data_IF_041049721233
#
_entry.id   IF_041049721233
#
_cell.length_a   1.000
_cell.length_b   1.000
_cell.length_c   1.000
_cell.angle_alpha   90.00
_cell.angle_beta   90.00
_cell.angle_gamma   90.00
#
_symmetry.space_group_name_H-M   'P 1'
#
loop_
_entity.id
_entity.type
_entity.pdbx_description
1 polymer ?
#
# COMPACT_ATOMS: atom_id res chain seq x y z
N UNK A 1 -29.12 15.70 -15.31
CA UNK A 1 -28.28 15.18 -14.74
C UNK A 1 -29.21 14.18 -13.48
N UNK A 2 -29.31 12.99 -13.14
CA UNK A 2 -29.90 12.25 -12.53
C UNK A 2 -28.68 12.58 -10.65
N UNK A 3 -29.33 13.26 -9.96
CA UNK A 3 -28.69 13.52 -8.17
C UNK A 3 -28.42 12.00 -7.78
N UNK A 4 -27.18 11.67 -7.76
CA UNK A 4 -26.92 10.57 -6.86
C UNK A 4 -26.92 10.39 -5.61
N UNK A 5 -28.08 10.53 -4.91
CA UNK A 5 -28.59 10.13 -3.73
C UNK A 5 -27.64 9.62 -2.88
N UNK A 6 -26.99 9.98 -1.97
CA UNK A 6 -25.79 9.45 -1.16
C UNK A 6 -26.95 9.45 0.07
N UNK A 7 -26.04 8.25 0.75
CA UNK A 7 -27.36 7.96 1.97
C UNK A 7 -25.97 7.57 2.84
N UNK A 8 -25.85 8.14 4.53
CA UNK A 8 -24.88 7.35 5.14
C UNK A 8 -25.29 5.75 4.98
N UNK A 9 -24.00 4.90 5.75
CA UNK A 9 -24.46 3.20 5.59
C UNK A 9 -24.89 2.94 7.50
N UNK A 10 -25.73 2.50 7.30
CA UNK A 10 -26.29 2.24 8.61
C UNK A 10 -25.65 1.63 9.33
N UNK A 11 -25.57 1.63 10.80
CA UNK A 11 -25.10 1.06 11.78
C UNK A 11 -23.62 1.47 12.70
N UNK A 12 -22.93 2.09 11.71
CA UNK A 12 -22.05 3.23 12.49
C UNK A 12 -22.28 3.57 13.23
N UNK A 13 -21.11 3.36 14.00
CA UNK A 13 -20.30 4.42 15.63
C UNK A 13 -19.97 5.36 15.39
N UNK A 14 -19.79 6.64 16.11
CA UNK A 14 -19.49 7.43 15.99
C UNK A 14 -18.54 7.65 17.56
N UNK A 15 -17.18 8.03 17.54
CA UNK A 15 -16.59 8.47 18.67
C UNK A 15 -15.34 9.61 18.04
N UNK A 16 -15.63 11.06 18.94
CA UNK A 16 -15.38 12.43 18.74
C UNK A 16 -14.37 12.37 19.93
N UNK A 17 -13.16 12.71 19.54
CA UNK A 17 -11.99 12.75 19.57
C UNK A 17 -11.63 14.29 20.12
N UNK A 18 -10.72 14.52 21.04
CA UNK A 18 -10.64 15.97 22.14
C UNK A 18 -9.80 16.88 20.95
N UNK A 19 -9.31 16.41 19.73
CA UNK A 19 -8.62 17.26 18.74
C UNK A 19 -9.65 17.40 17.58
N UNK A 20 -10.74 17.43 17.73
CA UNK A 20 -11.88 17.66 16.48
C UNK A 20 -11.99 16.40 15.38
N UNK A 21 -11.05 15.77 15.59
CA UNK A 21 -11.24 14.49 14.47
C UNK A 21 -12.42 13.25 15.14
N UNK A 22 -12.30 12.75 14.07
CA UNK A 22 -13.82 11.78 14.44
C UNK A 22 -13.49 10.34 14.19
N UNK A 23 -13.90 9.33 14.83
CA UNK A 23 -13.58 8.10 14.68
C UNK A 23 -14.60 7.53 14.33
N UNK A 24 -15.01 6.85 13.16
CA UNK A 24 -16.18 5.49 12.49
C UNK A 24 -16.13 4.41 12.58
N UNK A 25 -16.74 3.75 13.12
CA UNK A 25 -16.35 2.13 13.65
C UNK A 25 -17.41 1.75 12.87
N UNK A 26 -17.09 0.74 12.13
CA UNK A 26 -18.47 -0.45 11.28
C UNK A 26 -19.06 -1.42 13.34
N UNK A 27 -19.45 -2.18 12.70
CA UNK A 27 -20.11 -2.94 13.94
C UNK A 27 -19.26 -4.27 14.46
N UNK A 28 -18.38 -4.14 15.37
CA UNK A 28 -17.47 -4.70 15.92
C UNK A 28 -16.29 -4.54 15.61
N UNK A 29 -16.09 -3.65 15.02
CA UNK A 29 -14.44 -3.13 14.85
C UNK A 29 -13.91 -1.96 15.74
N UNK A 30 -13.44 -2.26 16.58
CA UNK A 30 -12.57 -1.46 17.82
C UNK A 30 -11.22 -0.34 17.37
N UNK A 31 -11.66 -0.64 16.00
CA UNK A 31 -10.51 0.66 15.41
C UNK A 31 -10.80 1.65 14.94
N UNK A 32 -11.74 1.32 13.78
CA UNK A 32 -12.49 2.49 12.72
C UNK A 32 -11.54 3.07 11.98
N UNK A 33 -12.18 3.84 11.02
CA UNK A 33 -11.18 5.06 10.53
C UNK A 33 -11.82 6.45 10.70
N UNK A 34 -10.66 6.72 11.12
CA UNK A 34 -10.36 8.40 11.58
C UNK A 34 -10.62 8.92 10.17
N UNK A 35 -11.82 10.28 11.01
CA UNK A 35 -11.98 11.36 9.80
C UNK A 35 -11.78 12.96 9.89
N UNK A 36 -11.06 13.49 9.33
CA UNK A 36 -10.80 15.12 9.11
C UNK A 36 -11.80 15.78 9.49
N UNK A 37 -11.80 16.92 10.45
CA UNK A 37 -13.41 17.63 10.38
C UNK A 37 -13.80 18.38 9.47
N UNK A 38 -13.03 19.02 8.11
CA UNK A 38 -14.12 18.59 6.91
C UNK A 38 -14.91 17.41 6.01
N UNK A 39 -13.91 16.22 6.06
CA UNK A 39 -14.54 14.74 5.79
C UNK A 39 -15.34 14.62 6.09
N UNK A 40 -15.46 14.78 8.22
CA UNK A 40 -16.40 14.82 8.61
C UNK A 40 -17.67 15.54 8.51
N UNK A 41 -17.55 16.57 8.39
CA UNK A 41 -18.31 17.59 7.75
C UNK A 41 -19.37 17.36 6.94
N UNK A 42 -18.56 16.80 5.65
CA UNK A 42 -19.37 16.49 4.45
C UNK A 42 -20.32 15.15 4.47
N UNK A 43 -19.51 14.02 5.59
CA UNK A 43 -20.34 13.12 5.21
C UNK A 43 -21.52 13.54 6.00
N UNK A 44 -21.42 14.37 7.20
CA UNK A 44 -22.64 14.43 8.23
C UNK A 44 -23.97 14.88 7.12
N UNK A 45 -23.62 16.13 6.73
CA UNK A 45 -24.14 16.79 5.51
C UNK A 45 -25.15 16.07 4.06
N UNK A 46 -24.39 14.82 4.34
CA UNK A 46 -24.12 14.55 2.96
C UNK A 46 -26.24 13.83 3.20
N UNK A 47 -26.74 13.73 4.18
CA UNK A 47 -28.31 12.94 4.28
C UNK A 47 -29.08 13.89 3.46
N UNK A 48 -29.55 13.63 2.25
CA UNK A 48 -30.35 14.13 1.74
C UNK A 48 -30.69 15.12 1.07
N UNK A 49 -29.52 15.71 1.11
CA UNK A 49 -28.77 16.69 0.06
C UNK A 49 -28.32 16.88 -1.28
N UNK A 50 -28.98 17.62 -2.34
CA UNK A 50 -28.13 17.79 -3.61
C UNK A 50 -26.44 18.65 -3.00
N UNK A 51 -25.27 17.59 -4.37
CA UNK A 51 -24.26 18.80 -4.41
C UNK A 51 -23.78 20.19 -4.47
N UNK A 52 -24.62 20.32 -5.08
CA UNK A 52 -25.03 22.01 -5.32
C UNK A 52 -25.25 22.49 -3.83
N UNK A 53 -25.81 21.79 -3.22
CA UNK A 53 -26.62 22.65 -1.85
C UNK A 53 -25.95 22.24 -0.71
N UNK A 54 -24.94 20.89 -0.67
CA UNK A 54 -23.84 20.00 0.06
C UNK A 54 -22.82 21.20 0.29
N UNK A 55 -22.18 21.42 -1.11
CA UNK A 55 -20.85 22.60 -1.55
C UNK A 55 -21.53 24.07 -0.73
N UNK A 56 -22.87 24.49 -1.46
CA UNK A 56 -23.35 25.84 -0.61
C UNK A 56 -23.50 25.92 1.05
N UNK A 57 -23.77 24.68 1.91
CA UNK A 57 -23.89 24.97 3.01
C UNK A 57 -22.72 24.96 4.12
N UNK A 58 -21.74 24.20 3.74
CA UNK A 58 -20.28 24.00 3.83
C UNK A 58 -19.22 24.90 3.33
N UNK A 59 -19.57 25.82 2.34
CA UNK A 59 -19.35 27.06 2.27
C UNK A 59 -17.69 26.27 0.91
N UNK A 60 -17.65 25.58 0.49
CA UNK A 60 -16.59 24.51 -0.20
C UNK A 60 -17.46 24.80 -1.44
N UNK A 61 -16.09 24.06 -2.36
CA UNK A 61 -16.49 23.91 -4.19
C UNK A 61 -17.12 22.76 -4.43
N UNK A 62 -18.27 23.10 -5.37
CA UNK A 62 -18.67 21.75 -5.88
C UNK A 62 -17.82 20.53 -5.47
N UNK A 63 -16.80 21.12 -6.63
CA UNK A 63 -15.37 19.97 -6.52
C UNK A 63 -15.00 19.37 -5.70
N UNK A 64 -15.13 20.12 -4.85
CA UNK A 64 -14.54 19.49 -3.31
C UNK A 64 -15.30 18.49 -2.50
N UNK A 65 -16.56 19.38 -2.63
CA UNK A 65 -18.16 18.40 -2.18
C UNK A 65 -17.93 16.81 -3.13
N UNK A 66 -17.50 16.93 -4.43
CA UNK A 66 -17.76 15.65 -5.13
C UNK A 66 -16.89 14.66 -4.74
N UNK A 67 -16.02 15.16 -4.59
CA UNK A 67 -14.55 14.19 -4.33
C UNK A 67 -14.57 13.59 -2.85
N UNK A 68 -15.24 14.94 -1.98
CA UNK A 68 -15.33 14.41 -0.27
C UNK A 68 -16.07 13.03 -0.63
N UNK A 69 -17.52 12.78 -1.26
CA UNK A 69 -18.05 11.86 -1.32
C UNK A 69 -17.58 10.75 -2.10
N UNK A 70 -17.18 10.78 -2.91
CA UNK A 70 -16.32 9.87 -3.92
C UNK A 70 -15.55 9.02 -2.47
N UNK A 71 -14.90 9.68 -1.34
CA UNK A 71 -13.97 9.01 -1.02
C UNK A 71 -14.86 8.07 0.18
N UNK A 72 -15.77 9.04 0.66
CA UNK A 72 -16.05 8.67 1.57
C UNK A 72 -17.57 7.38 1.14
N UNK A 73 -17.80 7.48 -0.03
CA UNK A 73 -18.29 5.95 -0.45
C UNK A 73 -17.46 5.15 -0.48
N UNK A 74 -16.34 5.26 -1.08
CA UNK A 74 -15.04 4.76 -1.63
C UNK A 74 -14.82 3.73 -0.14
N UNK A 75 -14.51 4.22 0.51
CA UNK A 75 -14.07 4.23 1.93
C UNK A 75 -15.17 3.04 2.44
N UNK A 76 -16.60 3.36 2.14
CA UNK A 76 -17.85 2.20 2.56
C UNK A 76 -18.04 2.99 3.78
N UNK A 77 -18.27 4.18 3.77
CA UNK A 77 -18.86 5.00 4.77
C UNK A 77 -20.32 5.55 3.83
N UNK A 78 -20.48 5.57 2.81
CA UNK A 78 -21.53 6.23 2.06
C UNK A 78 -22.06 4.89 1.29
N UNK A 79 -23.57 4.57 1.19
CA UNK A 79 -24.10 3.86 0.67
C UNK A 79 -24.59 4.83 -0.92
N UNK A 80 -24.38 4.36 -2.20
CA UNK A 80 -24.99 4.72 -3.39
C UNK A 80 -26.44 4.06 -3.54
N UNK A 81 -27.31 5.30 -3.94
CA UNK A 81 -28.42 4.31 -4.43
C UNK A 81 -28.51 2.64 -5.04
N UNK A 82 -29.52 2.69 -5.84
CA UNK A 82 -28.65 0.84 -6.30
C UNK A 82 -27.85 0.76 -7.47
N UNK A 83 -26.91 0.57 -6.82
CA UNK A 83 -25.48 0.70 -7.63
C UNK A 83 -25.11 -0.66 -8.13
N UNK A 84 -25.70 -1.24 -9.19
CA UNK A 84 -25.26 -2.45 -10.04
C UNK A 84 -23.80 -3.03 -9.42
N UNK A 85 -23.80 -4.22 -8.75
CA UNK A 85 -22.76 -4.98 -8.21
C UNK A 85 -21.70 -4.76 -9.16
N UNK A 86 -19.77 -4.47 -8.81
CA UNK A 86 -18.86 -4.18 -9.61
C UNK A 86 -18.97 -5.64 -10.40
N UNK A 87 -19.13 -4.86 -11.81
CA UNK A 87 -19.24 -5.98 -12.68
C UNK A 87 -18.32 -7.43 -12.10
N UNK A 88 -18.57 -8.68 -12.20
CA UNK A 88 -17.15 -9.44 -12.07
C UNK A 88 -16.89 -9.55 -13.12
N UNK A 89 -15.01 -8.73 -13.04
CA UNK A 89 -13.89 -8.87 -13.88
C UNK A 89 -13.99 -10.40 -14.57
N UNK A 90 -14.56 -11.01 -15.95
CA UNK A 90 -14.16 -12.05 -16.59
C UNK A 90 -12.84 -12.54 -16.09
N UNK A 91 -12.31 -12.91 -14.86
CA UNK A 91 -11.13 -13.34 -14.83
C UNK A 91 -10.77 -14.02 -16.37
N UNK A 92 -9.55 -13.35 -17.35
CA UNK A 92 -9.20 -14.65 -18.34
C UNK A 92 -8.04 -15.86 -18.13
N UNK A 93 -9.13 -16.79 -17.83
CA UNK A 93 -8.58 -18.25 -17.32
C UNK A 93 -7.32 -18.44 -18.29
N UNK A 94 -6.19 -17.89 -17.76
CA UNK A 94 -4.69 -18.83 -18.53
C UNK A 94 -4.68 -20.43 -17.63
N UNK A 95 -4.84 -21.37 -18.59
CA UNK A 95 -4.39 -22.57 -18.00
C UNK A 95 -3.03 -23.17 -17.27
N UNK A 96 -3.19 -22.32 -16.27
CA UNK A 96 -1.83 -22.79 -15.67
C UNK A 96 -1.52 -24.13 -15.14
N UNK A 97 -0.24 -24.95 -15.58
CA UNK A 97 0.18 -26.40 -15.65
C UNK A 97 -0.46 -26.63 -14.37
N UNK A 98 -0.61 -28.19 -14.31
CA UNK A 98 -1.01 -28.95 -12.79
C UNK A 98 0.19 -28.81 -12.00
N UNK A 99 0.02 -28.09 -10.90
CA UNK A 99 0.84 -28.36 -9.61
C UNK A 99 2.26 -27.27 -9.50
N UNK A 100 2.03 -26.24 -9.97
CA UNK A 100 2.82 -25.09 -10.06
C UNK A 100 3.23 -24.37 -9.25
N UNK A 101 2.87 -25.07 -8.24
CA UNK A 101 2.77 -23.65 -6.62
C UNK A 101 2.45 -24.52 -5.70
N UNK A 102 3.05 -24.54 -3.63
CA UNK A 102 2.78 -25.09 -2.85
C UNK A 102 2.57 -23.98 -1.95
N UNK A 103 1.80 -23.96 -1.01
CA UNK A 103 1.03 -22.63 0.26
C UNK A 103 2.01 -23.40 1.51
N UNK A 104 2.90 -22.16 2.14
CA UNK A 104 3.74 -21.92 3.16
C UNK A 104 2.81 -21.47 4.34
N UNK A 105 2.39 -21.82 5.23
CA UNK A 105 1.26 -20.61 6.13
C UNK A 105 1.76 -21.14 7.44
N UNK A 106 2.37 -19.53 7.58
CA UNK A 106 3.09 -19.03 9.03
C UNK A 106 1.62 -18.80 9.62
N UNK A 107 1.66 -20.00 11.21
CA UNK A 107 0.09 -19.85 11.90
C UNK A 107 1.00 -19.32 13.49
N UNK A 108 0.61 -17.76 13.83
CA UNK A 108 0.42 -17.44 14.97
C UNK A 108 -0.81 -16.68 15.75
N UNK A 109 -2.08 -16.99 14.75
CA UNK A 109 -3.28 -16.52 15.13
C UNK A 109 -4.24 -17.11 16.03
N UNK A 110 -5.51 -16.74 16.28
CA UNK A 110 -6.47 -18.01 16.80
C UNK A 110 -6.56 -18.70 15.40
N UNK A 111 -7.10 -19.80 16.05
CA UNK A 111 -8.13 -20.71 15.23
C UNK A 111 -8.64 -20.28 13.79
N UNK A 112 -9.44 -19.32 14.20
CA UNK A 112 -10.88 -19.09 13.01
C UNK A 112 -10.19 -18.32 12.02
N UNK A 113 -8.89 -17.54 12.68
CA UNK A 113 -8.35 -16.97 11.11
C UNK A 113 -7.42 -18.31 10.37
N UNK A 114 -6.77 -19.25 11.14
CA UNK A 114 -6.36 -19.90 10.27
C UNK A 114 -7.20 -20.99 9.47
N UNK A 115 -8.61 -21.38 9.95
CA UNK A 115 -9.37 -21.88 9.37
C UNK A 115 -9.96 -20.87 7.64
N UNK A 116 -10.19 -19.52 8.34
CA UNK A 116 -10.07 -18.57 7.04
C UNK A 116 -9.40 -18.92 5.69
N UNK A 117 -7.85 -18.42 6.24
CA UNK A 117 -6.60 -18.49 5.38
C UNK A 117 -7.26 -19.82 4.60
N UNK A 118 -6.89 -21.45 5.71
CA UNK A 118 -6.92 -22.77 4.99
C UNK A 118 -8.55 -22.16 3.71
N UNK A 119 -9.64 -22.11 4.35
CA UNK A 119 -10.58 -22.14 3.37
C UNK A 119 -10.47 -20.85 1.99
N UNK A 120 -9.71 -20.10 2.06
CA UNK A 120 -9.44 -19.13 0.91
C UNK A 120 -8.32 -19.36 0.07
N UNK A 121 -7.28 -20.25 0.30
CA UNK A 121 -6.16 -21.85 -0.17
C UNK A 121 -7.59 -22.56 -0.61
N UNK A 122 -8.81 -23.36 -0.71
CA UNK A 122 -9.17 -24.29 -0.95
C UNK A 122 -9.96 -23.73 -1.90
N UNK A 123 -10.51 -22.44 -1.94
CA UNK A 123 -10.82 -21.69 -3.08
C UNK A 123 -10.32 -21.14 -4.20
N UNK A 124 -9.04 -21.12 -4.12
CA UNK A 124 -8.14 -21.06 -4.95
C UNK A 124 -8.52 -22.18 -6.13
N UNK A 125 -7.86 -22.29 -7.20
CA UNK A 125 -8.60 -23.32 -8.09
C UNK A 125 -7.79 -24.66 -7.81
N UNK A 126 -8.11 -25.60 -7.51
CA UNK A 126 -7.46 -26.92 -6.78
C UNK A 126 -6.32 -27.30 -7.44
N UNK A 127 -6.24 -27.04 -8.85
CA UNK A 127 -4.83 -27.69 -9.36
C UNK A 127 -4.08 -26.54 -9.45
N UNK A 128 -4.09 -25.24 -8.84
CA UNK A 128 -2.99 -24.30 -8.31
C UNK A 128 -2.08 -24.65 -7.43
N UNK A 129 -2.49 -25.29 -6.21
CA UNK A 129 -2.13 -25.57 -4.81
C UNK A 129 -1.65 -27.11 -4.88
N UNK A 130 -0.54 -27.64 -4.82
CA UNK A 130 -0.05 -28.74 -4.85
C UNK A 130 -0.13 -29.39 -3.30
N UNK A 131 0.23 -28.53 -2.49
CA UNK A 131 0.12 -29.39 -1.13
C UNK A 131 0.45 -27.76 0.10
N UNK A 132 -0.49 -27.70 1.27
CA UNK A 132 -0.19 -26.97 2.50
C UNK A 132 0.33 -27.13 3.27
N UNK A 133 1.65 -26.58 3.56
CA UNK A 133 2.18 -26.44 4.97
C UNK A 133 2.07 -25.62 5.67
N UNK A 134 1.47 -25.94 7.14
CA UNK A 134 1.03 -25.21 8.31
C UNK A 134 2.29 -25.02 9.54
N UNK A 135 2.81 -23.83 9.45
CA UNK A 135 4.21 -23.90 10.15
C UNK A 135 3.69 -23.52 11.94
N UNK A 136 3.25 -24.09 13.04
CA UNK A 136 2.99 -23.65 14.02
C UNK A 136 4.22 -23.88 15.53
N UNK A 137 3.93 -22.94 16.20
CA UNK A 137 4.75 -23.45 17.54
C UNK A 137 4.36 -25.28 18.48
N UNK A 138 2.81 -24.85 17.99
CA UNK A 138 2.07 -26.23 18.65
C UNK A 138 1.27 -26.78 17.78
N UNK A 139 1.67 -27.56 17.02
CA UNK A 139 0.37 -28.22 16.00
C UNK A 139 -0.28 -29.03 16.33
N UNK A 140 -0.11 -29.71 17.40
CA UNK A 140 -0.57 -30.75 17.83
C UNK A 140 -2.00 -30.11 18.30
N UNK A 141 -2.37 -28.86 18.57
CA UNK A 141 -3.54 -27.91 18.92
C UNK A 141 -4.55 -28.01 18.03
N UNK A 142 -3.62 -27.90 16.38
CA UNK A 142 -4.22 -27.48 15.38
C UNK A 142 -5.49 -28.56 14.93
N UNK A 143 -7.06 -28.00 14.86
CA UNK A 143 -7.72 -28.86 14.06
C UNK A 143 -7.95 -28.72 12.73
N UNK A 144 -7.17 -29.49 11.92
CA UNK A 144 -7.26 -29.14 10.95
C UNK A 144 -7.07 -30.48 9.78
N UNK A 145 -7.45 -30.53 8.68
CA UNK A 145 -7.30 -31.77 7.76
C UNK A 145 -6.51 -31.37 6.37
N UNK A 146 -6.15 -32.51 6.16
CA UNK A 146 -5.37 -32.30 4.42
C UNK A 146 -4.39 -31.16 4.70
N UNK A 147 -3.53 -30.45 5.29
CA UNK A 147 -2.50 -29.84 5.69
C UNK A 147 -1.31 -30.92 6.00
N UNK A 148 0.03 -30.52 6.11
CA UNK A 148 1.16 -31.11 6.29
C UNK A 148 1.18 -30.24 7.68
N UNK A 149 1.98 -30.87 8.73
CA UNK A 149 2.20 -29.83 10.19
C UNK A 149 3.30 -29.94 10.07
N UNK A 150 3.98 -28.35 10.37
CA UNK A 150 5.40 -28.15 10.93
C UNK A 150 5.52 -27.82 12.23
N UNK A 151 6.07 -28.38 13.01
CA UNK A 151 6.60 -28.16 14.62
C UNK A 151 8.14 -27.03 14.40
N UNK A 152 7.76 -25.90 14.64
CA UNK A 152 8.74 -24.98 14.51
C UNK A 152 8.15 -23.65 15.38
N UNK A 153 8.75 -22.51 15.71
CA UNK A 153 8.88 -21.69 16.66
C UNK A 153 8.89 -20.11 15.39
N UNK A 154 8.31 -19.38 15.94
CA UNK A 154 8.70 -18.01 14.72
C UNK A 154 9.77 -17.70 14.78
N UNK A 155 10.94 -18.21 15.65
CA UNK A 155 12.82 -17.52 14.98
C UNK A 155 12.97 -18.65 14.18
N UNK A 156 12.63 -19.88 13.50
CA UNK A 156 12.67 -20.80 13.08
C UNK A 156 12.30 -21.05 11.94
N UNK A 157 11.04 -20.54 11.21
CA UNK A 157 10.17 -20.87 10.33
C UNK A 157 11.09 -20.85 8.84
N UNK A 158 12.09 -20.14 8.62
CA UNK A 158 13.12 -20.00 7.74
C UNK A 158 13.85 -21.06 7.56
N UNK A 159 14.42 -22.06 8.73
CA UNK A 159 14.84 -23.04 8.50
C UNK A 159 13.93 -24.65 8.71
N UNK A 160 12.48 -24.13 8.79
CA UNK A 160 11.77 -25.29 8.36
C UNK A 160 11.08 -24.95 6.60
N UNK A 161 11.44 -23.82 6.37
CA UNK A 161 10.66 -23.35 5.07
C UNK A 161 12.14 -24.26 4.04
N UNK A 162 13.48 -23.94 4.41
CA UNK A 162 14.47 -24.19 3.48
C UNK A 162 14.42 -26.00 3.64
N UNK A 163 13.99 -26.21 4.97
CA UNK A 163 13.99 -27.94 5.19
C UNK A 163 13.28 -28.64 4.39
N UNK A 164 11.79 -28.15 4.09
CA UNK A 164 10.79 -27.93 3.78
C UNK A 164 10.80 -28.73 1.80
N UNK A 165 11.37 -27.16 1.31
CA UNK A 165 11.54 -26.85 0.18
C UNK A 165 12.79 -27.91 -0.49
N UNK A 166 13.80 -28.07 0.46
CA UNK A 166 14.61 -29.68 -0.17
C UNK A 166 13.93 -31.02 -0.44
N UNK A 167 12.20 -31.02 -0.02
CA UNK A 167 11.86 -31.86 -0.12
C UNK A 167 10.42 -32.26 -1.35
N UNK A 168 10.51 -31.04 -1.00
CA UNK A 168 8.81 -30.69 -2.23
C UNK A 168 9.26 -30.29 -3.75
N UNK A 169 8.82 -30.36 -5.08
CA UNK A 169 9.13 -30.34 -6.40
C UNK A 169 8.49 -29.08 -6.72
N UNK A 170 8.28 -27.81 -6.57
CA UNK A 170 7.36 -26.94 -7.11
C UNK A 170 8.16 -26.00 -7.66
N UNK A 171 7.23 -25.05 -8.85
CA UNK A 171 7.66 -23.75 -9.46
C UNK A 171 7.66 -22.73 -8.54
N UNK A 172 6.48 -22.55 -7.51
CA UNK A 172 6.67 -21.11 -6.56
C UNK A 172 6.22 -22.04 -5.54
N UNK A 173 6.32 -20.68 -4.63
CA UNK A 173 5.63 -20.78 -2.78
C UNK A 173 5.07 -20.07 -2.84
N UNK A 174 3.53 -20.12 -2.79
CA UNK A 174 2.82 -19.25 -1.71
C UNK A 174 3.19 -19.04 -0.23
N UNK A 175 3.59 -18.16 0.33
CA UNK A 175 4.33 -17.77 1.47
C UNK A 175 2.93 -16.61 2.14
N UNK A 176 2.61 -17.18 2.58
CA UNK A 176 1.62 -16.58 3.84
C UNK A 176 1.33 -16.51 5.22
N UNK A 177 0.77 -15.70 6.37
CA UNK A 177 0.36 -15.71 7.34
C UNK A 177 -0.63 -16.13 7.43
N UNK A 178 -1.53 -16.69 8.81
CA UNK A 178 -3.05 -17.14 9.01
C UNK A 178 -3.73 -15.93 8.99
N UNK A 179 -3.01 -15.05 9.30
CA UNK A 179 -4.51 -14.01 9.44
C UNK A 179 -4.73 -13.48 8.08
N UNK A 180 -4.10 -14.24 6.79
CA UNK A 180 -4.16 -13.64 5.49
C UNK A 180 -5.14 -14.41 4.98
N UNK A 181 -6.28 -13.69 4.30
CA UNK A 181 -6.99 -14.55 3.31
C UNK A 181 -7.28 -14.34 1.84
N UNK A 182 -6.82 -15.02 0.96
CA UNK A 182 -7.45 -14.62 -0.43
C UNK A 182 -8.73 -14.78 -1.29
N UNK A 183 -8.76 -13.72 -2.31
CA UNK A 183 -10.08 -13.66 -2.98
C UNK A 183 -9.75 -14.36 -4.03
N UNK A 184 -10.80 -14.62 -4.92
CA UNK A 184 -10.44 -16.03 -5.36
C UNK A 184 -9.92 -15.76 -6.86
N UNK A 185 -9.19 -16.36 -7.76
CA UNK A 185 -8.14 -16.05 -8.40
C UNK A 185 -6.87 -15.45 -8.03
N UNK A 186 -7.09 -14.32 -6.80
CA UNK A 186 -5.22 -14.03 -6.62
C UNK A 186 -4.12 -14.75 -6.72
N UNK A 187 -4.28 -15.80 -6.71
CA UNK A 187 -2.94 -16.98 -6.88
C UNK A 187 -2.88 -17.38 -8.34
N UNK A 188 -3.82 -17.21 -9.00
CA UNK A 188 -3.74 -17.25 -10.57
C UNK A 188 -3.61 -15.97 -10.78
N UNK A 189 -3.51 -14.90 -10.55
CA UNK A 189 -3.07 -13.70 -11.02
C UNK A 189 -1.72 -13.42 -10.77
N UNK A 190 -1.11 -13.53 -9.41
CA UNK A 190 0.31 -13.16 -8.60
C UNK A 190 0.93 -14.89 -9.65
N UNK A 191 0.78 -15.79 -10.09
CA UNK A 191 1.42 -16.73 -10.88
C UNK A 191 1.39 -16.23 -11.96
N UNK A 192 -0.09 -15.73 -12.81
CA UNK A 192 0.55 -15.13 -14.31
C UNK A 192 1.78 -14.08 -14.41
N UNK A 193 1.61 -13.75 -13.23
CA UNK A 193 2.54 -12.32 -12.90
C UNK A 193 4.14 -12.89 -13.15
N UNK A 194 4.43 -13.66 -12.28
CA UNK A 194 5.71 -14.72 -11.83
C UNK A 194 6.41 -15.39 -13.07
N UNK A 195 5.31 -15.56 -14.11
CA UNK A 195 5.37 -16.28 -15.59
C UNK A 195 6.01 -15.45 -16.63
N UNK A 196 5.93 -13.63 -16.18
CA UNK A 196 5.65 -13.05 -17.15
C UNK A 196 7.11 -12.93 -17.97
N UNK A 197 8.24 -13.26 -16.42
CA UNK A 197 9.94 -13.23 -16.74
C UNK A 197 10.00 -14.06 -16.12
N UNK A 198 11.67 -14.69 -16.26
CA UNK A 198 12.36 -15.50 -15.43
C UNK A 198 13.12 -14.88 -14.38
N UNK A 199 13.15 -13.68 -14.52
CA UNK A 199 13.76 -12.60 -13.54
C UNK A 199 13.02 -12.29 -12.40
N UNK A 200 11.97 -12.99 -12.55
CA UNK A 200 10.84 -12.27 -11.65
C UNK A 200 11.27 -13.28 -10.34
N UNK A 201 11.55 -12.99 -9.20
CA UNK A 201 11.73 -13.94 -8.11
C UNK A 201 10.80 -13.83 -7.07
N UNK A 202 9.40 -12.61 -6.95
CA UNK A 202 8.30 -13.11 -5.97
C UNK A 202 7.59 -11.87 -6.78
N UNK A 203 6.36 -12.26 -6.11
CA UNK A 203 4.96 -11.03 -6.67
C UNK A 203 4.21 -10.95 -5.62
N UNK A 204 4.27 -9.55 -5.03
CA UNK A 204 3.31 -9.68 -3.87
C UNK A 204 1.81 -8.91 -4.50
N UNK A 205 0.94 -9.50 -3.52
CA UNK A 205 -0.46 -9.25 -3.65
C UNK A 205 -0.73 -8.02 -3.48
N UNK A 206 -1.98 -7.22 -3.27
CA UNK A 206 -2.25 -6.26 -2.65
C UNK A 206 -3.41 -6.59 -1.41
N UNK A 207 -2.83 -6.22 -0.20
CA UNK A 207 -3.67 -6.76 1.10
C UNK A 207 -4.28 -5.78 1.19
N UNK A 208 -5.53 -5.83 0.96
CA UNK A 208 -6.47 -4.80 2.04
C UNK A 208 -7.17 -5.08 3.20
N UNK A 209 -7.26 -3.85 4.15
CA UNK A 209 -7.75 -4.52 5.38
C UNK A 209 -8.81 -5.20 5.53
N UNK A 210 -9.20 -6.19 6.35
CA UNK A 210 -10.45 -6.92 6.52
C UNK A 210 -11.49 -6.34 6.61
N UNK A 211 -11.54 -5.02 8.03
CA UNK A 211 -12.34 -4.60 8.54
C UNK A 211 -13.28 -3.40 7.50
N UNK A 212 -12.08 -3.23 6.19
CA UNK A 212 -12.22 -1.78 5.42
C UNK A 212 -11.63 -2.35 4.42
N UNK A 213 -12.10 -3.09 3.31
CA UNK A 213 -11.71 -3.47 2.69
C UNK A 213 -11.68 -2.41 1.20
N UNK A 214 -11.64 -1.14 1.67
CA UNK A 214 -11.03 -0.29 0.72
C UNK A 214 -10.01 0.24 1.24
N UNK A 215 -9.16 0.09 2.26
CA UNK A 215 -8.15 0.38 2.91
C UNK A 215 -6.91 -0.45 2.53
N UNK A 216 -5.58 -0.18 2.20
CA UNK A 216 -4.46 -0.83 1.70
C UNK A 216 -3.87 -1.14 2.68
N UNK A 217 -4.16 -2.67 3.16
CA UNK A 217 -2.82 -2.55 4.62
C UNK A 217 -1.38 -2.48 3.89
N UNK A 218 -1.04 -3.28 2.58
CA UNK A 218 -0.17 -3.26 1.79
C UNK A 218 0.04 -3.69 0.56
N UNK A 219 0.93 -2.84 -0.78
CA UNK A 219 0.89 -3.67 -2.35
C UNK A 219 2.54 -3.73 -2.34
N UNK A 220 3.02 -4.16 -1.73
CA UNK A 220 4.91 -4.05 -1.48
C UNK A 220 4.85 -3.13 -1.35
N UNK A 221 6.20 -2.91 -0.78
CA UNK A 221 7.11 -1.39 -0.44
C UNK A 221 8.20 -1.35 -1.89
N UNK A 222 7.40 0.24 -1.58
CA UNK A 222 8.35 1.45 -2.55
C UNK A 222 9.35 2.18 -1.94
N UNK A 223 10.30 2.42 -2.59
CA UNK A 223 11.30 3.65 -1.46
C UNK A 223 12.63 3.07 -1.29
N UNK A 224 13.73 4.06 -1.30
CA UNK A 224 15.02 3.10 -1.06
C UNK A 224 15.34 2.41 0.08
N UNK A 225 16.28 1.78 0.62
CA UNK A 225 16.40 0.50 0.91
C UNK A 225 16.04 0.65 2.61
N UNK A 226 16.24 1.56 3.05
CA UNK A 226 15.92 2.14 4.44
C UNK A 226 15.28 2.88 4.97
N UNK A 227 14.26 3.67 3.60
CA UNK A 227 13.10 4.24 3.75
C UNK A 227 11.85 3.84 2.86
N UNK A 228 11.63 2.62 2.82
CA UNK A 228 10.18 1.76 2.42
C UNK A 228 8.80 2.36 2.47
N UNK A 229 8.39 3.20 1.73
CA UNK A 229 7.33 4.08 1.83
C UNK A 229 6.16 2.81 1.87
N UNK A 230 5.82 2.61 3.19
CA UNK A 230 4.74 1.58 3.46
C UNK A 230 3.72 2.50 3.07
N UNK A 231 2.67 1.73 2.08
CA UNK A 231 1.30 2.74 1.56
C UNK A 231 0.26 2.43 2.74
N UNK A 232 0.55 1.80 3.98
CA UNK A 232 -0.71 1.19 5.09
C UNK A 232 -1.25 2.74 5.23
N UNK A 233 -2.91 2.16 5.02
CA UNK A 233 -3.95 3.40 5.16
C UNK A 233 -4.32 4.05 4.69
N UNK A 234 -3.62 3.99 2.81
CA UNK A 234 -4.28 4.52 1.48
C UNK A 234 -5.48 3.77 1.37
N UNK A 235 -6.29 4.84 0.90
CA UNK A 235 -7.75 4.39 0.97
C UNK A 235 -7.25 3.85 -0.86
N UNK A 236 -7.58 2.65 -1.53
CA UNK A 236 -6.95 2.39 -2.79
C UNK A 236 -8.68 2.87 -3.83
N UNK A 237 -7.69 3.96 -4.52
CA UNK A 237 -8.31 5.24 -5.33
C UNK A 237 -8.35 4.47 -7.11
N UNK A 238 -7.02 3.75 -6.56
CA UNK A 238 -6.79 3.00 -8.09
C UNK A 238 -5.44 3.73 -8.23
N UNK A 239 -4.67 4.30 -7.69
CA UNK A 239 -3.37 4.77 -7.24
C UNK A 239 -2.45 4.05 -7.24
N UNK A 240 -2.54 2.80 -7.28
CA UNK A 240 -1.48 1.73 -7.49
C UNK A 240 -1.47 1.35 -8.48
N UNK A 241 -2.34 1.01 -9.88
CA UNK A 241 -2.75 0.57 -10.77
C UNK A 241 -1.60 0.50 -11.82
N UNK A 242 -0.54 1.50 -11.83
CA UNK A 242 1.06 1.86 -12.23
C UNK A 242 1.75 1.02 -11.90
N UNK A 243 1.66 0.26 -10.71
CA UNK A 243 2.84 -0.20 -10.02
C UNK A 243 3.30 -1.42 -10.59
N UNK A 244 4.20 -1.50 -11.14
CA UNK A 244 4.83 -2.94 -11.72
C UNK A 244 6.08 -3.54 -10.73
N UNK A 245 6.78 -2.81 -10.33
CA UNK A 245 7.74 -3.70 -9.40
C UNK A 245 7.97 -2.95 -8.03
N UNK A 246 8.38 -3.48 -7.06
CA UNK A 246 7.97 -3.28 -5.26
C UNK A 246 9.70 -3.45 -5.34
N UNK A 247 10.20 -3.26 -3.83
CA UNK A 247 11.14 -3.22 -3.57
C UNK A 247 11.29 -4.32 -2.69
N UNK A 248 10.48 -4.82 -1.77
CA UNK A 248 9.85 -5.82 -1.03
C UNK A 248 8.75 -6.08 -1.54
N UNK A 249 8.40 -7.60 -0.98
CA UNK A 249 6.66 -7.87 -0.61
C UNK A 249 7.04 -7.84 1.07
N UNK A 250 5.00 -8.14 1.36
CA UNK A 250 5.10 -7.65 3.15
C UNK A 250 5.26 -9.12 3.29
N UNK A 251 6.00 -9.50 4.26
CA UNK A 251 6.46 -10.30 5.27
C UNK A 251 5.00 -11.66 5.31
N UNK A 252 3.39 -11.34 5.34
CA UNK A 252 2.23 -11.75 5.67
C UNK A 252 2.00 -12.31 4.44
N UNK A 253 2.39 -12.02 3.34
CA UNK A 253 2.17 -12.92 1.87
C UNK A 253 2.76 -12.43 0.65
N UNK A 254 2.77 -13.43 0.04
CA UNK A 254 3.66 -13.40 -1.51
C UNK A 254 3.85 -14.45 -2.39
N UNK A 255 3.80 -14.98 -3.32
CA UNK A 255 4.14 -15.57 -4.37
C UNK A 255 5.88 -15.82 -4.47
N UNK A 256 6.92 -17.21 -4.37
CA UNK A 256 8.00 -16.76 -4.37
C UNK A 256 8.55 -17.72 -5.68
N UNK A 257 9.60 -17.65 -6.61
CA UNK A 257 9.75 -18.35 -7.02
C UNK A 257 11.02 -19.40 -6.25
N UNK A 258 10.74 -20.52 -6.30
CA UNK A 258 11.33 -21.51 -5.48
C UNK A 258 12.91 -21.82 -5.92
N UNK A 259 13.29 -22.02 -7.42
CA UNK A 259 14.49 -21.67 -7.07
C UNK A 259 15.41 -20.64 -7.18
N UNK A 260 14.48 -18.90 -6.97
CA UNK A 260 15.21 -17.98 -6.19
C UNK A 260 15.47 -17.72 -4.89
N UNK A 261 14.40 -18.31 -4.16
CA UNK A 261 14.56 -18.58 -2.92
C UNK A 261 15.69 -19.70 -2.17
N UNK A 262 15.81 -20.67 -2.45
CA UNK A 262 16.81 -21.35 -2.57
C UNK A 262 18.46 -20.83 -3.19
N UNK A 263 18.65 -20.04 -3.86
CA UNK A 263 19.61 -18.93 -3.92
C UNK A 263 20.09 -18.10 -3.11
N UNK A 264 18.77 -17.96 -2.65
CA UNK A 264 19.09 -16.48 -1.38
C UNK A 264 18.06 -16.96 -0.38
N UNK A 265 19.47 -17.19 0.45
CA UNK A 265 19.18 -17.69 2.09
C UNK A 265 18.39 -16.75 3.13
N UNK A 266 17.59 -17.27 3.63
CA UNK A 266 17.01 -16.16 4.80
C UNK A 266 17.40 -16.26 5.55
N UNK A 267 18.18 -15.39 6.28
CA UNK A 267 18.89 -15.29 7.41
C UNK A 267 17.95 -15.25 9.04
N UNK A 268 18.00 -16.40 9.15
CA UNK A 268 17.44 -16.63 10.63
C UNK A 268 17.58 -15.82 11.87
N UNK A 269 18.77 -15.27 11.72
CA UNK A 269 19.18 -14.07 12.91
C UNK A 269 18.24 -12.93 13.02
N UNK A 270 17.37 -11.99 12.25
CA UNK A 270 16.98 -11.19 12.14
C UNK A 270 15.11 -11.68 12.73
N UNK A 271 14.57 -10.51 12.75
CA UNK A 271 13.21 -10.43 13.26
C UNK A 271 12.55 -10.86 11.99
N UNK A 272 11.39 -11.74 11.57
CA UNK A 272 10.84 -12.11 10.59
C UNK A 272 10.09 -11.01 9.46
N UNK A 273 9.88 -9.66 10.01
CA UNK A 273 10.19 -8.83 8.46
C UNK A 273 11.40 -7.94 8.48
N UNK A 274 12.14 -8.29 8.81
CA UNK A 274 13.71 -8.34 8.58
C UNK A 274 13.89 -9.30 7.41
N UNK A 275 13.87 -9.83 8.15
CA UNK A 275 14.40 -11.36 7.23
C UNK A 275 13.84 -11.35 5.31
N UNK A 276 12.69 -11.14 5.59
CA UNK A 276 11.95 -11.01 4.02
C UNK A 276 12.54 -9.67 3.81
N UNK A 277 12.64 -8.52 4.51
CA UNK A 277 13.35 -7.33 3.71
C UNK A 277 14.82 -7.63 3.14
N UNK A 278 15.87 -8.49 4.16
CA UNK A 278 16.72 -9.10 3.53
C UNK A 278 17.22 -9.68 2.54
N UNK A 279 15.89 -10.78 2.24
CA UNK A 279 15.29 -11.41 1.41
C UNK A 279 15.51 -10.84 0.13
N UNK A 280 14.56 -9.80 -0.28
CA UNK A 280 13.95 -8.76 -0.87
C UNK A 280 15.66 -7.76 -1.34
N UNK A 281 16.13 -7.67 -0.13
CA UNK A 281 17.57 -6.72 -1.14
C UNK A 281 18.45 -7.22 -1.47
N UNK A 282 18.83 -8.61 -1.10
CA UNK A 282 19.97 -9.74 -1.67
C UNK A 282 19.53 -10.14 -3.16
N UNK A 283 18.37 -10.82 -3.07
CA UNK A 283 17.56 -10.75 -4.54
C UNK A 283 17.23 -9.67 -5.49
N UNK A 284 17.42 -8.73 -5.00
CA UNK A 284 17.20 -7.36 -6.30
C UNK A 284 19.46 -6.92 -6.53
N UNK A 285 20.24 -7.55 -5.80
CA UNK A 285 21.56 -7.41 -5.91
C UNK A 285 21.82 -8.46 -6.68
N UNK A 286 21.47 -9.33 -7.08
CA UNK A 286 21.07 -10.74 -7.92
C UNK A 286 20.70 -10.31 -9.67
N UNK A 287 20.07 -9.02 -9.67
CA UNK A 287 19.30 -8.79 -10.76
C UNK A 287 17.82 -9.64 -10.93
N UNK A 288 17.41 -10.09 -9.81
CA UNK A 288 16.22 -10.26 -9.66
C UNK A 288 15.10 -9.01 -9.82
N UNK A 289 13.88 -9.47 -9.55
CA UNK A 289 12.80 -8.19 -9.51
C UNK A 289 11.96 -8.69 -9.03
N UNK A 290 10.77 -7.46 -8.23
CA UNK A 290 9.41 -8.25 -7.01
C UNK A 290 9.00 -7.20 -7.89
N UNK A 291 7.39 -7.96 -8.50
CA UNK A 291 6.54 -7.28 -8.82
C UNK A 291 5.37 -7.23 -8.12
N UNK A 292 4.86 -6.48 -8.20
CA UNK A 292 2.99 -6.08 -7.77
C UNK A 292 1.96 -6.55 -8.53
N UNK A 293 1.38 -7.84 -7.97
CA UNK A 293 0.16 -8.25 -8.82
C UNK A 293 -0.99 -7.74 -8.35
N UNK A 294 -1.49 -6.42 -8.80
CA UNK A 294 -2.53 -5.27 -7.82
C UNK A 294 -3.80 -5.66 -8.15
N UNK A 295 -3.71 -6.59 -9.40
CA UNK A 295 -5.16 -7.31 -9.55
C UNK A 295 -5.47 -8.83 -8.38
N UNK A 296 -4.28 -9.36 -7.89
CA UNK A 296 -4.36 -10.27 -6.49
C UNK A 296 -4.11 -9.45 -5.54
N UNK A 297 -5.71 -9.91 -4.89
CA UNK A 297 -6.54 -9.08 -3.71
C UNK A 297 -6.34 -10.11 -2.95
N UNK A 298 -5.69 -9.66 -1.72
CA UNK A 298 -5.18 -10.77 -0.40
C UNK A 298 -6.36 -9.52 0.59
N UNK A 299 -7.29 -10.27 1.90
CA UNK A 299 -7.55 -9.41 2.86
C UNK A 299 -6.34 -9.81 3.94
N UNK A 300 -6.19 -8.86 5.56
CA UNK A 300 -5.77 -9.30 6.33
C UNK A 300 -5.77 -8.40 7.29
N UNK A 301 -5.41 -8.42 8.63
CA UNK A 301 -5.47 -7.71 10.02
C UNK A 301 -4.94 -6.65 9.55
N UNK A 302 -5.08 -5.67 10.52
CA UNK A 302 -4.47 -4.19 10.57
C UNK A 302 -3.30 -4.41 11.54
N UNK A 303 -2.02 -3.57 11.26
CA UNK A 303 -0.93 -4.20 11.51
C UNK A 303 -1.40 -3.20 12.79
N UNK A 304 -0.79 -3.90 14.27
CA UNK A 304 -0.57 -3.65 15.36
C UNK A 304 0.64 -2.72 15.42
N UNK A 305 1.56 -3.17 15.49
CA UNK A 305 2.34 -2.20 15.09
C UNK A 305 2.73 -1.31 14.09
N UNK A 306 2.33 -0.12 13.56
CA UNK A 306 2.53 0.45 13.06
C UNK A 306 3.37 1.28 13.81
N UNK A 307 4.55 1.93 13.22
CA UNK A 307 5.48 2.90 13.98
C UNK A 307 4.42 4.10 13.87
N UNK A 308 3.92 4.89 15.41
CA UNK A 308 3.27 5.98 15.92
C UNK A 308 3.83 7.03 15.10
N UNK A 309 5.17 7.26 14.47
CA UNK A 309 6.06 8.26 13.82
C UNK A 309 5.69 8.19 12.52
N UNK A 310 4.94 7.40 11.81
CA UNK A 310 4.88 7.43 10.26
C UNK A 310 3.93 8.62 10.05
N UNK A 311 4.51 9.92 9.84
CA UNK A 311 4.04 10.86 9.55
C UNK A 311 3.36 11.16 7.68
N UNK A 312 2.87 9.94 7.61
CA UNK A 312 2.09 9.40 6.52
C UNK A 312 0.34 10.34 6.80
N UNK A 313 0.33 10.87 5.90
CA UNK A 313 -0.89 11.48 5.75
C UNK A 313 -2.31 10.85 5.50
N UNK A 314 -1.81 9.87 6.09
CA UNK A 314 -3.04 8.68 5.85
C UNK A 314 -3.48 7.63 6.92
N UNK A 315 -2.28 8.24 8.27
CA UNK A 315 -2.70 7.52 9.79
C UNK A 315 -2.96 8.64 10.44
N UNK A 316 -3.48 8.47 11.48
CA UNK A 316 -4.07 9.16 12.36
C UNK A 316 -3.98 8.23 13.67
N UNK A 317 -3.11 8.41 14.67
CA UNK A 317 -2.79 7.96 15.85
C UNK A 317 -3.05 5.81 15.48
N UNK A 318 -1.92 5.75 14.41
CA UNK A 318 -2.09 4.31 13.92
C UNK A 318 -3.38 3.41 13.25
N UNK A 319 -4.57 4.32 13.08
CA UNK A 319 -5.52 4.12 12.08
C UNK A 319 -5.46 4.58 10.86
N UNK A 320 -6.29 4.10 10.26
CA UNK A 320 -6.19 4.82 8.34
C UNK A 320 -6.95 6.12 8.94
N UNK A 321 -6.74 7.14 8.36
CA UNK A 321 -7.42 8.23 7.90
C UNK A 321 -7.83 8.89 6.74
N UNK A 322 -9.05 9.00 6.99
CA UNK A 322 -9.53 10.51 5.89
C UNK A 322 -9.07 11.63 5.67
N UNK A 323 -8.65 12.89 4.49
CA UNK A 323 -8.17 13.52 4.92
C UNK A 323 -8.30 14.27 3.88
N UNK A 324 -8.56 15.53 3.50
CA UNK A 324 -7.95 16.21 2.83
C UNK A 324 -6.99 15.76 1.78
N UNK A 325 -6.31 15.54 2.30
CA UNK A 325 -4.78 15.02 1.48
C UNK A 325 -5.59 14.49 0.57
N UNK A 326 -5.87 13.27 1.18
CA UNK A 326 -5.96 11.92 0.71
C UNK A 326 -7.51 12.50 -0.97
N UNK A 327 -8.34 12.81 -0.10
CA UNK A 327 -8.89 14.10 -1.31
C UNK A 327 -8.23 14.44 -2.70
N UNK A 328 -6.67 14.69 -2.28
CA UNK A 328 -6.04 15.72 -3.13
C UNK A 328 -5.46 14.98 -3.90
N UNK A 329 -5.10 13.63 -3.07
CA UNK A 329 -3.99 12.44 -3.87
C UNK A 329 -4.56 12.02 -4.90
N UNK A 330 -6.30 11.76 -4.33
CA UNK A 330 -7.09 11.50 -6.10
C UNK A 330 -7.01 12.04 -7.22
N UNK A 331 -6.57 13.62 -6.85
CA UNK A 331 -6.02 14.82 -8.07
C UNK A 331 -4.75 13.85 -8.78
N UNK A 332 -3.42 14.25 -7.87
CA UNK A 332 -2.50 13.82 -8.88
C UNK A 332 -2.30 12.59 -9.67
N UNK A 333 -3.06 11.51 -9.23
CA UNK A 333 -3.11 10.38 -10.29
C UNK A 333 -4.17 10.27 -11.46
N UNK A 334 -5.21 11.27 -11.33
CA UNK A 334 -6.21 11.31 -12.54
C UNK A 334 -6.26 12.14 -13.22
N UNK A 335 -4.83 13.32 -13.31
CA UNK A 335 -4.62 13.98 -14.66
C UNK A 335 -4.18 13.68 -15.26
N UNK A 336 -4.72 12.50 -16.13
CA UNK A 336 -4.38 12.01 -16.96
C UNK A 336 -5.09 11.31 -17.96
N UNK A 337 -6.76 12.24 -17.24
CA UNK A 337 -7.68 11.66 -17.94
C UNK A 337 -8.25 12.95 -18.06
N UNK A 338 -8.07 13.94 -19.51
CA UNK A 338 -8.26 15.22 -19.53
C UNK A 338 -9.88 15.82 -19.81
N UNK A 339 -9.70 16.72 -20.43
CA UNK A 339 -9.91 18.02 -19.83
C UNK A 339 -11.33 19.14 -19.37
N UNK A 340 -10.92 19.62 -18.16
CA UNK A 340 -11.60 20.94 -18.26
C UNK A 340 -10.96 22.20 -17.36
N UNK A 341 -11.31 22.98 -18.13
CA UNK A 341 -10.55 24.03 -17.59
C UNK A 341 -10.90 24.56 -16.47
N UNK A 342 -10.78 24.08 -15.50
CA UNK A 342 -10.59 24.75 -14.27
C UNK A 342 -10.52 26.94 -14.58
N UNK A 343 -11.69 27.46 -13.83
CA UNK A 343 -12.02 28.35 -14.32
C UNK A 343 -10.75 29.15 -13.28
N UNK A 344 -10.32 30.81 -14.05
CA UNK A 344 -9.26 31.29 -13.39
C UNK A 344 -9.47 31.18 -11.95
N UNK A 345 -10.70 31.95 -11.42
CA UNK A 345 -10.80 31.57 -9.65
C UNK A 345 -10.98 30.71 -9.19
N UNK A 346 -10.97 29.29 -9.55
CA UNK A 346 -10.52 27.87 -9.04
C UNK A 346 -9.04 28.01 -9.10
N UNK A 347 -8.19 28.02 -10.11
CA UNK A 347 -7.06 28.55 -10.09
C UNK A 347 -6.28 29.09 -8.89
N UNK A 348 -7.13 30.71 -8.69
CA UNK A 348 -6.60 31.60 -7.81
C UNK A 348 -7.13 31.06 -6.21
N UNK A 349 -7.82 30.50 -6.30
CA UNK A 349 -8.32 29.95 -4.97
C UNK A 349 -7.09 28.77 -4.40
N UNK A 350 -6.97 27.78 -5.58
CA UNK A 350 -5.92 27.09 -5.41
C UNK A 350 -4.42 27.46 -5.41
N UNK A 351 -4.42 28.37 -5.88
CA UNK A 351 -3.19 29.01 -5.47
C UNK A 351 -2.55 29.45 -4.21
N UNK A 352 -3.84 30.55 -3.67
CA UNK A 352 -3.40 31.24 -2.16
C UNK A 352 -3.31 29.55 -1.38
N UNK A 353 -3.57 28.28 -1.49
CA UNK A 353 -3.33 27.59 -0.61
C UNK A 353 -2.31 26.68 -0.79
N UNK A 354 -1.76 26.96 -2.60
CA UNK A 354 -0.61 26.17 -2.72
C UNK A 354 0.64 26.71 -2.60
N UNK A 355 0.63 27.88 -2.71
CA UNK A 355 1.98 28.34 -2.17
C UNK A 355 2.71 28.07 -1.28
N UNK A 356 2.35 27.35 -0.28
CA UNK A 356 3.10 26.66 0.50
C UNK A 356 3.86 24.94 0.32
N UNK A 357 3.74 24.46 -0.74
CA UNK A 357 4.28 23.25 -0.95
C UNK A 357 4.94 22.79 -2.05
N UNK A 358 4.96 23.36 -3.16
CA UNK A 358 6.09 23.29 -4.82
C UNK A 358 6.79 24.56 -4.98
N UNK A 359 7.88 24.37 -4.58
CA UNK A 359 9.30 25.49 -5.62
C UNK A 359 10.10 24.29 -5.76
N UNK A 360 9.92 23.67 -6.90
CA UNK A 360 10.46 23.65 -7.54
C UNK A 360 10.51 22.67 -8.85
N UNK A 361 9.98 23.47 -9.88
CA UNK A 361 9.89 22.77 -11.16
C UNK A 361 10.08 23.97 -12.28
N UNK A 362 11.12 24.51 -12.73
CA UNK A 362 11.30 25.47 -13.77
C UNK A 362 12.83 25.23 -14.07
N UNK A 363 13.01 24.72 -15.42
CA UNK A 363 12.66 24.66 -17.19
C UNK A 363 13.00 23.43 -17.76
N UNK A 364 11.77 23.01 -18.68
CA UNK A 364 12.92 22.16 -19.59
C UNK A 364 12.32 22.66 -21.11
N UNK A 365 13.71 23.72 -21.62
CA UNK A 365 13.68 23.87 -23.25
C UNK A 365 14.29 23.31 -23.87
N UNK A 366 13.25 22.71 -24.85
CA UNK A 366 13.73 21.45 -25.86
C UNK A 366 15.18 22.77 -26.61
N UNK A 367 15.60 21.44 -26.84
CA UNK A 367 16.69 21.45 -28.30
C UNK A 367 17.28 20.70 -28.38
N UNK A 368 17.38 20.53 -29.89
CA UNK A 368 17.42 19.11 -30.91
C UNK A 368 18.95 18.85 -30.75
N UNK A 369 19.30 16.95 -30.76
CA UNK A 369 20.48 16.50 -31.10
C UNK A 369 21.07 15.49 -31.40
N UNK A 370 21.08 14.58 -31.63
CA UNK A 370 21.53 13.10 -31.96
C UNK A 370 22.96 13.03 -30.86
N UNK A 371 22.71 11.64 -29.91
CA UNK A 371 23.46 10.48 -29.59
C UNK A 371 22.52 9.58 -28.44
N UNK A 372 22.37 8.52 -28.76
CA UNK A 372 21.95 7.48 -27.90
C UNK A 372 23.30 6.37 -27.18
N UNK A 373 23.65 6.71 -26.28
CA UNK A 373 23.92 5.40 -25.44
C UNK A 373 25.46 6.18 -24.33
N UNK A 374 25.60 7.22 -23.97
CA UNK A 374 26.03 7.50 -22.66
C UNK A 374 25.14 7.83 -21.53
N UNK A 375 25.52 6.81 -20.59
CA UNK A 375 25.14 7.34 -19.03
C UNK A 375 25.52 8.30 -18.44
N UNK A 376 24.21 9.75 -18.42
CA UNK A 376 25.16 10.84 -17.81
C UNK A 376 24.86 10.49 -16.60
N UNK A 377 26.49 11.22 -15.59
CA UNK A 377 25.97 10.95 -14.36
C UNK A 377 25.66 11.90 -13.99
N UNK A 378 24.47 12.03 -12.65
CA UNK A 378 23.99 12.87 -12.33
C UNK A 378 24.74 14.38 -11.72
N UNK A 379 24.53 15.50 -12.56
CA UNK A 379 25.33 16.46 -12.53
C UNK A 379 24.89 17.01 -11.01
N UNK A 380 25.97 17.42 -10.39
CA UNK A 380 25.93 17.72 -8.78
C UNK A 380 24.90 18.73 -8.70
N UNK A 381 24.19 18.81 -7.84
CA UNK A 381 23.17 19.75 -7.92
C UNK A 381 23.77 21.38 -7.87
N UNK A 382 23.22 22.11 -8.19
CA UNK A 382 23.63 23.98 -7.82
C UNK A 382 23.74 24.22 -6.82
N UNK A 383 24.66 24.74 -5.89
CA UNK A 383 25.17 25.25 -4.99
C UNK A 383 23.91 26.38 -4.72
N UNK A 384 23.38 26.12 -3.44
CA UNK A 384 22.21 27.39 -3.10
C UNK A 384 23.20 28.53 -2.57
N UNK A 385 22.85 29.93 -3.60
CA UNK A 385 23.58 30.56 -3.88
C UNK A 385 23.43 31.64 -2.25
N UNK A 386 24.59 32.06 -1.91
CA UNK A 386 24.64 32.79 -0.26
C UNK A 386 23.60 33.90 0.41
N UNK A 387 22.85 34.36 -0.31
CA UNK A 387 21.95 35.28 0.24
C UNK A 387 20.29 34.17 0.50
N UNK A 388 20.48 33.02 -0.45
CA UNK A 388 19.29 32.21 0.34
C UNK A 388 19.74 30.97 1.48
N UNK A 389 20.52 31.06 1.79
CA UNK A 389 21.16 30.63 2.75
C UNK A 389 20.65 30.89 4.02
N UNK A 390 20.74 31.52 4.90
CA UNK A 390 19.74 31.72 6.30
C UNK A 390 18.52 31.61 5.91
N UNK A 391 17.71 31.33 4.96
CA UNK A 391 16.16 31.05 4.69
C UNK A 391 16.58 29.55 4.52
N UNK A 392 16.94 29.28 3.70
CA UNK A 392 17.43 27.78 3.95
C UNK A 392 17.62 26.93 5.04
N UNK A 393 18.62 27.23 6.00
CA UNK A 393 18.74 27.15 7.33
C UNK A 393 17.66 27.14 7.88
N UNK A 394 17.26 28.25 8.22
CA UNK A 394 16.00 28.72 9.09
C UNK A 394 15.25 27.84 8.93
N UNK A 395 14.57 26.87 7.43
CA UNK A 395 13.45 26.21 6.76
C UNK A 395 13.98 24.77 7.64
N UNK A 396 15.19 24.53 7.21
CA UNK A 396 15.89 22.50 7.44
C UNK A 396 15.50 22.93 9.49
N UNK A 397 16.35 23.80 9.92
CA UNK A 397 16.22 24.05 11.43
C UNK A 397 14.82 24.13 11.75
N UNK A 398 13.47 24.24 11.33
CA UNK A 398 12.19 23.78 11.40
C UNK A 398 11.41 22.93 11.13
N UNK A 399 11.58 22.31 10.39
CA UNK A 399 11.95 21.06 9.51
C UNK A 399 12.25 19.66 10.25
N UNK A 400 13.63 19.83 10.05
CA UNK A 400 14.66 18.61 10.49
C UNK A 400 15.65 18.74 11.70
N UNK A 401 15.71 19.84 12.45
CA UNK A 401 16.48 20.41 13.32
C UNK A 401 17.75 20.52 13.49
N UNK A 402 18.42 20.72 14.40
CA UNK A 402 19.68 21.63 14.81
C UNK A 402 20.62 20.63 14.04
N UNK A 403 20.51 19.42 14.45
CA UNK A 403 21.52 18.24 13.92
C UNK A 403 21.65 18.56 12.46
N UNK A 404 20.32 18.33 11.63
CA UNK A 404 20.68 18.59 10.20
C UNK A 404 20.92 19.94 9.46
N UNK A 405 20.69 20.67 10.12
CA UNK A 405 20.96 21.96 9.57
C UNK A 405 22.67 22.25 9.53
N UNK A 406 23.17 21.75 10.82
CA UNK A 406 24.65 22.01 11.47
C UNK A 406 25.13 21.01 10.38
N UNK A 407 24.74 20.13 9.88
CA UNK A 407 25.34 19.05 8.64
C UNK A 407 25.18 19.31 7.72
N UNK A 408 24.09 20.55 6.80
CA UNK A 408 24.32 21.01 5.59
C UNK A 408 24.71 22.49 5.58
N UNK A 409 24.70 23.11 6.75
CA UNK A 409 25.82 24.39 6.53
C UNK A 409 27.37 24.31 6.59
N UNK A 410 27.57 22.69 7.28
CA UNK A 410 29.10 22.18 7.71
C UNK A 410 29.66 21.42 5.91
N UNK A 411 28.87 21.26 5.15
CA UNK A 411 28.69 20.74 4.05
C UNK A 411 29.14 21.83 2.89
N UNK A 412 27.89 22.90 3.13
CA UNK A 412 28.25 24.29 2.34
C UNK A 412 29.58 24.97 2.66
N UNK A 413 29.97 25.03 4.09
CA UNK A 413 31.43 25.31 4.11
C UNK A 413 32.47 24.88 3.63
N UNK A 414 32.54 23.65 3.54
CA UNK A 414 33.45 22.54 3.16
C UNK A 414 33.56 23.33 1.31
N UNK A 415 32.41 22.80 0.59
CA UNK A 415 32.26 23.39 -0.47
C UNK A 415 32.91 24.55 -0.55
N UNK A 416 33.00 25.72 -0.28
CA UNK A 416 33.57 26.80 -0.13
C UNK A 416 34.36 27.06 -0.05
N UNK A 417 35.25 26.10 0.68
CA UNK A 417 36.48 26.24 1.58
C UNK A 417 37.35 25.43 0.42
N UNK A 418 36.83 24.30 -0.02
CA UNK A 418 37.59 23.53 -1.22
C UNK A 418 37.48 23.95 -2.62
N UNK A 419 36.88 25.14 -2.84
CA UNK A 419 36.89 25.46 -4.12
C UNK A 419 37.96 26.60 -4.60
#
# INVERSE_FOLDING_TARGET
MKLTAYRRRDGLVIDKQADDWIIIHSPGDQKGIALDPLIFAIWSATEGQALDDLARSLHISIYLASCGLATLQRAGLLQSGPSAAPSSSTYTTVEIAKNSAAAFVLHHHPQADLDACLDSLRKQRESEISEIVVVAAQPSLLEVENVHLMQRDDASWSCALSEWLDQVEVEAVLLLDSGITLMPGALSEMAHALKLRDDIAAVAPRVMWERWPSFVVSAGERGEANDGVSYTGHLDVGQFKRWQGVHSMHPSGGLLRREVLQKVIISSKAAPEQRMRAWAYQTRLQGYHILAALQAVAHGPWPDDLPHDYDALTLYKGMPALTLENVRGLYSHYAAITPLSLSRDTEAELWQYTSYAFADASEIVCGDGDDPLRPLQPALPEPTPLRALPGKAWRILRQHGLGVMAREVCQYIRWKAGG
#
